data_IF_751901316875
#
_entry.id   IF_751901316875
#
_cell.length_a   1.000
_cell.length_b   1.000
_cell.length_c   1.000
_cell.angle_alpha   90.00
_cell.angle_beta   90.00
_cell.angle_gamma   90.00
#
_symmetry.space_group_name_H-M   'P 1'
#
loop_
_entity.id
_entity.type
_entity.pdbx_description
1 polymer ?
#
# COMPACT_ATOMS: atom_id res chain seq x y z
N UNK A 1 4.22 -5.21 -17.57
CA UNK A 1 4.91 -3.77 -16.86
C UNK A 1 5.67 -4.02 -15.64
N UNK A 2 6.87 -3.16 -15.91
CA UNK A 2 7.66 -3.04 -14.30
C UNK A 2 7.75 -2.01 -13.56
N UNK A 3 7.37 -2.97 -12.88
CA UNK A 3 6.45 -1.92 -11.40
C UNK A 3 7.43 -0.95 -10.89
N UNK A 4 8.04 -0.65 -10.90
CA UNK A 4 9.24 0.61 -11.31
C UNK A 4 9.08 1.50 -11.91
N UNK A 5 8.22 1.48 -13.14
CA UNK A 5 8.19 2.59 -13.85
C UNK A 5 7.23 3.33 -13.20
N UNK A 6 6.61 3.16 -12.34
CA UNK A 6 5.32 4.08 -11.35
C UNK A 6 6.30 5.67 -11.30
N UNK A 7 7.51 5.58 -10.51
CA UNK A 7 8.14 6.13 -10.10
C UNK A 7 8.92 7.15 -10.84
N UNK A 8 9.39 6.59 -11.82
CA UNK A 8 10.55 6.99 -13.00
C UNK A 8 9.25 7.76 -14.20
N UNK A 9 8.14 7.62 -14.19
CA UNK A 9 6.98 7.89 -14.81
C UNK A 9 7.31 9.62 -15.61
N UNK A 10 7.56 9.73 -17.11
CA UNK A 10 7.27 11.16 -17.38
C UNK A 10 5.84 11.72 -17.26
N UNK A 11 4.62 10.82 -16.85
CA UNK A 11 3.47 10.62 -16.24
C UNK A 11 3.29 11.95 -15.40
N UNK A 12 2.49 12.81 -14.95
CA UNK A 12 1.96 14.13 -13.96
C UNK A 12 1.07 13.25 -12.73
N UNK A 13 1.67 13.67 -11.37
CA UNK A 13 1.03 12.39 -10.49
C UNK A 13 -0.83 12.67 -10.59
N UNK A 14 -1.01 13.78 -11.13
CA UNK A 14 -2.42 13.58 -11.23
C UNK A 14 -2.93 12.94 -12.27
N UNK A 15 -2.09 12.57 -13.41
CA UNK A 15 -2.47 11.42 -13.84
C UNK A 15 -2.27 10.06 -14.23
N UNK A 16 -1.34 9.85 -12.35
CA UNK A 16 -0.68 8.94 -12.29
C UNK A 16 -2.17 8.18 -11.42
N UNK A 17 -2.55 9.03 -10.35
CA UNK A 17 -3.58 9.34 -9.17
C UNK A 17 -4.92 8.56 -10.07
N UNK A 18 -5.15 9.18 -11.34
CA UNK A 18 -6.68 9.32 -11.65
C UNK A 18 -6.39 7.47 -12.40
N UNK A 19 -5.36 7.27 -12.97
CA UNK A 19 -5.11 5.76 -13.37
C UNK A 19 -5.40 5.16 -12.25
N UNK A 20 -4.89 5.33 -11.32
CA UNK A 20 -4.72 4.43 -9.97
C UNK A 20 -6.28 4.17 -9.58
N UNK A 21 -7.19 5.16 -9.54
CA UNK A 21 -8.45 5.49 -9.82
C UNK A 21 -9.40 4.25 -10.05
N UNK A 22 -8.87 4.10 -11.65
CA UNK A 22 -9.65 3.55 -12.46
C UNK A 22 -9.36 2.18 -12.42
N UNK A 23 -7.98 1.58 -12.32
CA UNK A 23 -7.46 0.60 -11.68
C UNK A 23 -8.35 -0.01 -10.36
N UNK A 24 -7.99 0.64 -9.69
CA UNK A 24 -8.76 0.67 -8.07
C UNK A 24 -10.24 -0.03 -8.82
N UNK A 25 -10.92 0.92 -8.52
CA UNK A 25 -12.36 0.54 -9.37
C UNK A 25 -12.66 -0.48 -10.11
N UNK A 26 -11.77 -0.74 -11.07
CA UNK A 26 -11.91 -1.89 -12.09
C UNK A 26 -11.61 -3.66 -11.13
N UNK A 27 -10.61 -2.92 -10.70
CA UNK A 27 -9.82 -4.66 -10.17
C UNK A 27 -10.05 -4.68 -8.46
N UNK A 28 -10.45 -4.27 -7.86
CA UNK A 28 -11.00 -4.39 -5.90
C UNK A 28 -12.60 -4.19 -6.16
N UNK A 29 -12.67 -5.31 -5.90
CA UNK A 29 -14.41 -5.32 -5.81
C UNK A 29 -14.75 -4.57 -4.13
N UNK A 30 -13.92 -4.84 -3.12
CA UNK A 30 -14.26 -3.74 -2.00
C UNK A 30 -14.05 -2.47 -2.10
N UNK A 31 -13.12 -1.42 -2.85
CA UNK A 31 -12.88 -0.69 -3.06
C UNK A 31 -14.54 -0.03 -3.88
N UNK A 32 -14.70 -0.83 -5.42
CA UNK A 32 -15.58 -0.66 -6.59
C UNK A 32 -16.96 -0.23 -5.65
N UNK A 33 -17.34 -1.10 -4.64
CA UNK A 33 -18.73 -1.27 -3.93
C UNK A 33 -18.34 -0.08 -2.84
N UNK A 34 -17.54 0.97 -2.39
CA UNK A 34 -17.34 1.77 -1.38
C UNK A 34 -17.52 2.98 -2.28
N UNK A 35 -17.15 3.23 -4.01
CA UNK A 35 -17.68 4.03 -4.71
C UNK A 35 -18.77 4.33 -5.62
N UNK A 36 -19.09 2.75 -5.89
CA UNK A 36 -20.58 3.09 -5.91
C UNK A 36 -21.61 3.22 -4.67
N UNK A 37 -21.23 2.72 -3.65
CA UNK A 37 -22.41 3.91 -2.32
C UNK A 37 -22.43 5.15 -2.06
N UNK A 38 -20.96 5.57 -2.26
CA UNK A 38 -20.38 7.18 -2.31
C UNK A 38 -21.15 7.70 -3.56
N UNK A 39 -21.32 7.21 -4.85
CA UNK A 39 -21.90 7.64 -6.10
C UNK A 39 -20.77 8.11 -6.56
N UNK A 40 -19.38 7.56 -6.75
CA UNK A 40 -18.39 8.51 -7.53
C UNK A 40 -17.94 7.17 -8.38
N UNK A 41 -17.75 7.60 -9.92
CA UNK A 41 -17.40 6.88 -10.73
C UNK A 41 -15.76 7.61 -10.87
N UNK A 42 -14.65 7.12 -11.68
CA UNK A 42 -14.25 7.58 -12.34
C UNK A 42 -14.16 8.17 -13.82
N UNK A 43 -15.22 8.19 -14.47
CA UNK A 43 -15.64 8.68 -15.54
C UNK A 43 -16.19 10.17 -15.27
N UNK A 44 -16.43 10.57 -14.20
CA UNK A 44 -16.47 11.74 -13.45
C UNK A 44 -15.79 12.59 -12.25
N UNK A 45 -14.61 11.98 -12.51
CA UNK A 45 -13.31 12.25 -11.55
C UNK A 45 -12.53 13.25 -12.37
N UNK A 46 -12.75 14.40 -12.52
CA UNK A 46 -11.65 15.39 -13.22
C UNK A 46 -10.73 16.31 -12.24
N UNK A 47 -10.37 15.93 -10.63
CA UNK A 47 -9.27 16.60 -10.04
C UNK A 47 -9.37 15.72 -8.64
N UNK A 48 -8.15 15.34 -7.89
CA UNK A 48 -7.79 14.65 -6.87
C UNK A 48 -8.70 14.72 -5.97
N UNK A 49 -9.22 15.50 -5.74
CA UNK A 49 -10.17 15.95 -4.27
C UNK A 49 -11.22 15.06 -4.47
N UNK A 50 -11.66 14.55 -5.61
CA UNK A 50 -12.57 13.87 -6.21
C UNK A 50 -12.87 12.23 -5.87
N UNK A 51 -11.22 11.78 -6.01
CA UNK A 51 -11.43 10.35 -5.64
C UNK A 51 -11.69 9.91 -4.36
N UNK A 52 -12.28 8.96 -4.25
CA UNK A 52 -12.88 8.87 -2.63
C UNK A 52 -11.96 7.59 -2.53
N UNK A 53 -11.37 8.07 -0.90
CA UNK A 53 -9.76 7.37 -0.07
C UNK A 53 -10.77 6.43 0.82
N UNK A 54 -10.51 5.13 0.65
CA UNK A 54 -11.25 3.99 1.29
C UNK A 54 -11.11 4.15 2.77
N UNK A 55 -12.03 4.18 3.50
CA UNK A 55 -11.93 4.55 5.17
C UNK A 55 -10.52 3.38 5.77
N UNK A 56 -9.69 3.55 6.44
CA UNK A 56 -8.57 2.74 7.03
C UNK A 56 -9.55 1.59 8.05
N UNK A 57 -10.20 1.42 8.26
CA UNK A 57 -11.54 0.58 9.28
C UNK A 57 -11.84 -0.40 8.29
N UNK A 58 -11.73 -0.61 6.89
CA UNK A 58 -12.00 -1.48 5.65
C UNK A 58 -10.51 -2.66 6.32
N UNK A 59 -9.44 -2.37 6.49
CA UNK A 59 -8.79 -3.50 6.36
C UNK A 59 -8.57 -3.90 7.84
N UNK A 60 -9.71 -3.79 8.52
CA UNK A 60 -10.06 -4.65 9.73
C UNK A 60 -11.26 -5.71 9.56
N UNK A 61 -11.77 -5.50 8.65
CA UNK A 61 -13.77 -6.21 8.52
C UNK A 61 -13.65 -6.82 6.98
N UNK A 62 -12.67 -6.11 6.11
CA UNK A 62 -12.86 -6.56 4.73
C UNK A 62 -10.84 -6.89 3.89
N UNK A 63 -11.45 -8.06 3.38
CA UNK A 63 -9.75 -8.11 2.70
C UNK A 63 -9.62 -7.27 1.38
N UNK A 64 -9.17 -6.43 1.48
CA UNK A 64 -8.48 -5.40 0.80
C UNK A 64 -7.79 -5.84 -0.37
N UNK A 65 -7.93 -6.35 -1.41
CA UNK A 65 -7.28 -6.87 -2.64
C UNK A 65 -7.12 -6.50 -3.84
N UNK A 66 -6.47 -6.14 -4.99
CA UNK A 66 -6.54 -5.79 -6.23
C UNK A 66 -5.94 -6.71 -6.92
N UNK A 67 -7.17 -6.69 -8.18
CA UNK A 67 -6.83 -7.83 -9.27
C UNK A 67 -7.05 -9.33 -8.52
N UNK A 68 -5.82 -10.18 -9.01
CA UNK A 68 -6.25 -11.99 -8.68
C UNK A 68 -6.21 -12.22 -7.13
N UNK A 69 -7.01 -12.77 -6.57
CA UNK A 69 -6.71 -12.85 -5.00
C UNK A 69 -5.42 -13.72 -4.39
N UNK A 70 -4.62 -13.93 -5.19
CA UNK A 70 -3.33 -14.22 -4.72
C UNK A 70 -2.86 -13.45 -3.60
N UNK A 71 -2.98 -13.81 -2.45
CA UNK A 71 -1.82 -12.77 -1.54
C UNK A 71 -0.67 -13.41 -0.91
N UNK A 72 0.31 -13.13 -1.40
CA UNK A 72 1.63 -13.29 -0.77
C UNK A 72 1.92 -13.32 0.42
N UNK A 73 1.37 -12.12 1.01
CA UNK A 73 2.08 -11.48 2.38
C UNK A 73 0.82 -11.09 3.18
N UNK A 74 0.37 -10.99 4.41
CA UNK A 74 -0.23 -10.34 4.91
C UNK A 74 0.43 -9.47 6.43
N UNK A 75 0.41 -8.39 6.46
CA UNK A 75 0.39 -7.63 7.33
C UNK A 75 -0.35 -6.88 8.36
N UNK A 76 0.18 -7.01 9.90
CA UNK A 76 -1.26 -6.95 10.79
C UNK A 76 -0.50 -6.28 11.63
N UNK A 77 -1.33 -4.70 11.91
CA UNK A 77 -1.70 -3.61 13.06
C UNK A 77 -0.92 -4.62 14.57
N UNK A 78 -0.36 -3.69 15.21
CA UNK A 78 -0.38 -4.21 16.63
C UNK A 78 -1.38 -4.02 17.33
N UNK A 79 -2.82 -3.84 16.99
CA UNK A 79 -4.52 -4.01 17.46
C UNK A 79 -4.43 -3.62 18.93
N UNK A 80 -3.83 -2.19 19.26
CA UNK A 80 -4.37 -1.76 20.92
C UNK A 80 -5.43 -1.46 21.15
N UNK A 81 -6.82 -1.86 20.57
CA UNK A 81 -7.79 -1.87 21.42
C UNK A 81 -8.33 -3.40 20.01
N UNK A 82 -8.03 -4.38 20.31
CA UNK A 82 -8.73 -5.88 20.04
C UNK A 82 -8.64 -6.26 18.55
N UNK A 83 -9.44 -5.27 18.04
CA UNK A 83 -9.24 -5.65 16.26
C UNK A 83 -8.09 -5.13 15.90
N UNK A 84 -7.32 -6.08 15.37
CA UNK A 84 -6.36 -5.70 14.11
C UNK A 84 -6.98 -6.07 12.65
N UNK A 85 -5.77 -4.92 12.02
CA UNK A 85 -5.81 -4.65 10.34
C UNK A 85 -4.95 -5.41 10.21
N UNK A 86 -5.80 -5.95 8.74
CA UNK A 86 -5.15 -6.93 7.79
C UNK A 86 -4.68 -6.31 6.78
N UNK A 87 -3.14 -6.19 6.18
CA UNK A 87 -2.97 -5.54 4.98
C UNK A 87 -2.75 -6.53 3.79
N UNK A 88 -3.15 -7.07 3.11
CA UNK A 88 -3.25 -8.30 2.31
C UNK A 88 -2.32 -7.94 1.07
N UNK A 89 -0.76 -8.77 0.76
CA UNK A 89 0.19 -7.70 -0.12
C UNK A 89 0.49 -8.86 -1.50
N UNK A 90 -0.44 -8.67 -2.48
CA UNK A 90 -0.06 -9.54 -3.66
C UNK A 90 1.25 -9.80 -3.92
N UNK A 91 2.36 -8.61 -3.65
CA UNK A 91 3.52 -9.04 -4.27
C UNK A 91 4.47 -8.54 -3.56
N UNK A 92 5.10 -9.06 -2.44
CA UNK A 92 6.33 -8.54 -1.51
C UNK A 92 7.36 -7.99 -2.37
N UNK A 93 8.02 -8.48 -3.41
CA UNK A 93 8.75 -7.67 -3.39
C UNK A 93 8.39 -6.10 -4.15
N UNK A 94 7.07 -5.50 -4.78
CA UNK A 94 7.27 -4.69 -4.98
C UNK A 94 6.92 -3.99 -4.00
N UNK A 95 6.44 -3.85 -3.01
CA UNK A 95 6.53 -3.92 -1.22
C UNK A 95 7.66 -3.40 -0.91
N UNK A 96 8.88 -4.35 -0.83
CA UNK A 96 9.83 -4.03 -0.71
C UNK A 96 11.36 -2.82 -1.57
N UNK A 97 10.76 -3.03 -2.74
CA UNK A 97 11.31 -1.84 -3.65
C UNK A 97 10.40 -0.64 -3.70
N UNK A 98 9.11 -0.54 -3.00
CA UNK A 98 8.73 0.44 -3.01
C UNK A 98 9.61 1.61 -1.29
N UNK A 99 9.81 1.12 -0.08
CA UNK A 99 10.48 1.46 0.80
C UNK A 99 11.72 1.41 0.60
N UNK A 100 12.45 0.69 0.23
CA UNK A 100 13.89 0.74 -0.49
C UNK A 100 14.20 2.36 -1.17
N UNK A 101 13.42 2.42 -2.20
CA UNK A 101 13.50 3.34 -3.03
C UNK A 101 12.90 4.70 -1.97
N UNK A 102 11.90 4.72 -1.52
CA UNK A 102 11.47 5.80 -0.93
C UNK A 102 12.76 6.31 0.39
N UNK A 103 13.46 5.18 0.81
CA UNK A 103 14.50 5.51 1.99
C UNK A 103 16.27 5.81 1.15
N UNK A 104 15.86 5.67 -0.20
CA UNK A 104 17.07 6.13 -0.55
C UNK A 104 16.93 7.94 -1.50
N UNK A 105 15.34 8.08 -1.76
CA UNK A 105 15.27 9.20 -2.01
C UNK A 105 15.61 10.56 -0.66
N UNK A 106 15.19 10.13 0.17
CA UNK A 106 15.56 10.95 1.60
C UNK A 106 16.90 10.97 2.19
N UNK A 107 17.64 9.80 2.27
CA UNK A 107 18.83 9.20 3.13
C UNK A 107 20.19 8.86 2.23
N UNK A 108 19.63 8.65 0.68
CA UNK A 108 21.12 7.87 -0.39
C UNK A 108 20.68 6.70 -0.07
N UNK A 109 21.62 6.23 -0.67
CA UNK A 109 22.24 4.35 -0.61
C UNK A 109 22.19 4.04 1.03
N UNK A 110 21.09 2.55 1.70
CA UNK A 110 21.27 2.15 2.46
C UNK A 110 22.72 1.39 2.86
N UNK A 111 23.13 1.03 2.10
CA UNK A 111 24.24 -0.05 2.41
C UNK A 111 25.42 0.93 2.84
N UNK A 112 25.01 2.70 3.14
CA UNK A 112 25.73 3.08 3.90
C UNK A 112 25.47 3.14 5.39
N UNK A 113 24.57 2.77 5.82
CA UNK A 113 23.64 3.32 7.08
C UNK A 113 23.98 1.62 7.67
N UNK A 114 24.32 1.97 9.28
CA UNK A 114 23.98 1.22 10.00
C UNK A 114 22.77 1.25 10.73
N UNK A 115 21.63 0.47 10.70
CA UNK A 115 20.65 0.77 11.07
C UNK A 115 20.29 0.00 12.02
N UNK A 116 19.91 0.99 13.54
CA UNK A 116 19.94 0.35 14.81
C UNK A 116 18.41 0.84 15.11
N UNK A 117 17.65 -0.78 15.09
CA UNK A 117 15.90 -0.46 16.00
C UNK A 117 15.61 -0.50 17.44
N UNK A 118 15.23 0.05 18.16
CA UNK A 118 14.96 -0.59 19.22
C UNK A 118 13.43 -0.82 19.27
N UNK A 119 13.23 -1.73 19.15
CA UNK A 119 12.22 -2.58 19.14
C UNK A 119 11.63 -3.49 19.83
N UNK A 120 10.65 -3.42 21.34
CA UNK A 120 10.42 -3.96 22.03
C UNK A 120 9.74 -5.27 21.68
N UNK A 121 9.86 -6.45 21.37
CA UNK A 121 9.30 -7.51 21.43
C UNK A 121 8.72 -7.87 19.74
N UNK A 122 9.01 -6.90 18.89
CA UNK A 122 8.72 -6.79 17.30
C UNK A 122 9.17 -7.74 16.50
N UNK A 123 10.59 -8.54 16.56
CA UNK A 123 10.97 -9.74 16.07
C UNK A 123 10.29 -10.69 16.20
N UNK A 124 10.04 -10.83 17.16
CA UNK A 124 8.66 -12.11 17.06
C UNK A 124 7.50 -11.89 16.50
N UNK A 125 7.28 -11.03 15.48
CA UNK A 125 5.82 -11.00 14.46
C UNK A 125 6.54 -10.20 13.05
N UNK A 126 6.14 -11.49 12.61
CA UNK A 126 7.08 -12.02 11.50
C UNK A 126 5.83 -11.17 10.18
N UNK A 127 4.35 -10.61 10.63
CA UNK A 127 3.65 -10.27 10.00
C UNK A 127 3.65 -8.81 10.21
N UNK A 128 4.65 -7.91 10.84
CA UNK A 128 4.95 -6.29 10.68
C UNK A 128 6.04 -6.30 9.82
N UNK A 129 5.10 -5.14 9.62
CA UNK A 129 5.66 -4.38 8.06
C UNK A 129 6.92 -3.54 8.60
N UNK A 130 6.80 -3.06 9.58
CA UNK A 130 7.87 -2.07 10.14
C UNK A 130 9.29 -3.31 10.47
N UNK A 131 9.20 -4.59 10.70
CA UNK A 131 10.19 -5.23 11.14
C UNK A 131 10.96 -5.83 9.90
N UNK A 132 9.82 -5.85 8.68
CA UNK A 132 10.14 -6.08 6.86
C UNK A 132 11.08 -5.36 6.76
N UNK A 133 10.46 -3.97 6.57
CA UNK A 133 11.39 -2.65 6.43
C UNK A 133 13.05 -2.49 7.20
N UNK A 134 12.72 -2.69 8.59
CA UNK A 134 14.14 -2.80 8.90
C UNK A 134 15.01 -3.58 8.88
N UNK A 135 14.99 -5.04 8.14
CA UNK A 135 15.57 -6.21 7.67
C UNK A 135 16.24 -5.90 6.56
N UNK A 136 15.11 -5.27 5.76
CA UNK A 136 15.81 -5.16 4.12
C UNK A 136 16.30 -3.83 3.32
N UNK A 137 16.32 -3.05 4.08
CA UNK A 137 17.00 -1.25 4.38
C UNK A 137 18.13 -1.84 4.66
#
# INVERSE_FOLDING_TARGET
MNKLSFYESSISFHAQAINCFEEQFKHNSIYRSFCDLTNRNPSDCESLVQIPFLPISFFKTHKVLTGTPHCSHIFESSGTRGATSSHHISDVQTYEQSFIYCFELFYGNPKQFAIIGLLPGYIEKPNSSLVLSLIHI
#
